data_IF_723169179122
#
_entry.id   IF_723169179122
#
_cell.length_a   1.000
_cell.length_b   1.000
_cell.length_c   1.000
_cell.angle_alpha   90.00
_cell.angle_beta   90.00
_cell.angle_gamma   90.00
#
_symmetry.space_group_name_H-M   'P 1'
#
loop_
_entity.id
_entity.type
_entity.pdbx_description
1 polymer ?
#
# COMPACT_ATOMS: atom_id res chain seq x y z
N UNK A 1 -50.91 -27.72 41.58
CA UNK A 1 -51.33 -27.32 40.57
C UNK A 1 -49.70 -27.58 39.91
N UNK A 2 -48.81 -28.79 39.55
CA UNK A 2 -47.56 -28.84 39.39
C UNK A 2 -46.99 -29.06 38.20
N UNK A 3 -46.32 -27.70 38.03
CA UNK A 3 -46.01 -27.26 36.17
C UNK A 3 -44.36 -27.66 36.48
N UNK A 4 -44.38 -29.00 35.36
CA UNK A 4 -42.64 -28.87 35.02
C UNK A 4 -42.07 -28.64 34.20
N UNK A 5 -41.31 -27.46 34.62
CA UNK A 5 -40.44 -26.82 33.37
C UNK A 5 -39.69 -27.56 32.48
N UNK A 6 -39.52 -28.14 31.06
CA UNK A 6 -38.98 -28.52 30.64
C UNK A 6 -37.96 -27.46 30.12
N UNK A 7 -36.57 -27.64 30.16
CA UNK A 7 -35.55 -27.24 29.89
C UNK A 7 -35.25 -27.15 28.77
N UNK A 8 -35.23 -26.76 27.07
CA UNK A 8 -34.91 -27.03 26.24
C UNK A 8 -33.53 -26.60 25.91
N UNK A 9 -32.70 -27.59 25.68
CA UNK A 9 -31.37 -27.44 25.66
C UNK A 9 -31.09 -26.60 23.95
N UNK A 10 -30.63 -25.52 24.20
CA UNK A 10 -30.32 -24.81 23.03
C UNK A 10 -28.84 -25.02 22.54
N UNK A 11 -28.74 -25.93 21.95
CA UNK A 11 -27.26 -26.15 21.35
C UNK A 11 -26.44 -25.22 20.47
N UNK A 12 -25.20 -24.42 20.96
CA UNK A 12 -24.62 -23.53 20.65
C UNK A 12 -24.18 -24.41 19.60
N UNK A 13 -24.28 -23.98 18.58
CA UNK A 13 -22.94 -24.55 17.48
C UNK A 13 -22.07 -23.40 17.72
N UNK A 14 -21.09 -23.88 18.23
CA UNK A 14 -19.52 -23.07 17.87
C UNK A 14 -19.03 -22.89 16.87
N UNK A 15 -20.06 -21.96 16.03
CA UNK A 15 -19.04 -21.46 14.67
C UNK A 15 -17.42 -21.15 14.79
N UNK A 16 -16.47 -22.11 14.55
CA UNK A 16 -15.16 -22.16 14.21
C UNK A 16 -14.81 -20.90 13.32
N UNK A 17 -14.71 -19.95 12.91
CA UNK A 17 -14.57 -18.55 12.60
C UNK A 17 -12.46 -18.75 12.20
N UNK A 18 -12.38 -19.90 11.20
CA UNK A 18 -11.09 -19.59 10.96
C UNK A 18 -10.33 -18.51 10.78
N UNK A 19 -9.77 -17.81 11.47
CA UNK A 19 -8.82 -16.29 11.61
C UNK A 19 -7.96 -16.19 10.18
N UNK A 20 -8.75 -15.12 9.16
CA UNK A 20 -8.04 -15.50 7.98
C UNK A 20 -6.37 -14.87 8.57
N UNK A 21 -5.23 -15.53 7.63
CA UNK A 21 -4.08 -15.68 8.03
C UNK A 21 -3.81 -13.86 7.00
N UNK A 22 -4.81 -13.05 6.26
CA UNK A 22 -4.36 -11.73 6.17
C UNK A 22 -5.85 -11.05 6.67
N UNK A 23 -5.46 -9.79 6.69
CA UNK A 23 -6.18 -8.46 7.40
C UNK A 23 -6.28 -7.43 6.52
N UNK A 24 -7.05 -6.73 6.91
CA UNK A 24 -6.66 -5.22 6.11
C UNK A 24 -6.30 -3.97 7.62
N UNK A 25 -5.36 -3.15 7.60
CA UNK A 25 -5.36 -2.79 8.80
C UNK A 25 -4.96 -0.70 7.98
N UNK A 26 -5.94 0.31 8.63
CA UNK A 26 -5.37 1.72 8.31
C UNK A 26 -4.08 2.00 9.16
N UNK A 27 -3.23 2.47 8.09
CA UNK A 27 -1.89 3.09 8.35
C UNK A 27 -2.38 4.49 8.07
N UNK A 28 -0.56 5.52 8.53
CA UNK A 28 -0.65 6.77 8.08
C UNK A 28 -0.59 6.98 6.39
N UNK A 29 -0.43 5.63 5.57
CA UNK A 29 -0.24 5.74 3.99
C UNK A 29 -1.24 5.26 3.50
N UNK A 30 -2.45 4.89 4.28
CA UNK A 30 -3.56 4.21 3.74
C UNK A 30 -3.91 3.09 3.99
N UNK A 31 -4.62 2.02 3.40
CA UNK A 31 -5.02 0.69 3.24
C UNK A 31 -3.83 -0.16 3.10
N UNK A 32 -4.07 -1.15 4.47
CA UNK A 32 -2.91 -2.52 3.64
C UNK A 32 -2.98 -3.32 4.04
N UNK A 33 -2.54 -4.10 3.47
CA UNK A 33 -2.87 -5.79 4.31
C UNK A 33 -1.67 -5.98 5.54
N UNK A 34 -2.36 -6.67 5.82
CA UNK A 34 -1.74 -7.16 6.93
C UNK A 34 -1.58 -8.80 7.63
N UNK A 35 -0.99 -9.42 8.24
CA UNK A 35 -1.23 -10.44 9.07
C UNK A 35 -1.93 -10.84 9.79
N UNK A 36 -2.77 -11.31 10.48
CA UNK A 36 -3.84 -12.20 11.84
C UNK A 36 -3.18 -10.84 13.06
N UNK A 37 -2.07 -10.95 12.88
CA UNK A 37 -1.48 -9.88 14.04
C UNK A 37 -1.51 -8.55 13.76
N UNK A 38 -1.85 -8.12 12.49
CA UNK A 38 -2.32 -6.66 11.82
C UNK A 38 -0.46 -6.13 11.86
N UNK A 39 0.60 -7.08 11.53
CA UNK A 39 1.96 -6.76 10.90
C UNK A 39 2.01 -6.57 9.51
N UNK A 40 2.31 -5.61 8.90
CA UNK A 40 1.93 -4.69 7.35
C UNK A 40 2.82 -6.30 6.77
N UNK A 41 2.20 -6.58 5.49
CA UNK A 41 2.67 -7.39 4.23
C UNK A 41 3.07 -6.09 3.31
N UNK A 42 4.52 -6.63 2.62
CA UNK A 42 5.28 -6.15 1.60
C UNK A 42 5.20 -7.08 0.46
N UNK A 43 5.56 -6.58 -0.43
CA UNK A 43 6.02 -7.34 -1.76
C UNK A 43 7.91 -6.53 -2.35
N UNK A 44 8.25 -8.02 -2.75
CA UNK A 44 10.17 -7.77 -3.26
C UNK A 44 9.78 -7.21 -4.36
N UNK A 45 10.37 -6.07 -5.10
CA UNK A 45 10.42 -5.60 -6.81
C UNK A 45 11.42 -6.76 -7.41
N UNK A 46 12.32 -7.16 -6.38
CA UNK A 46 13.38 -8.09 -7.51
C UNK A 46 12.27 -9.61 -7.57
N UNK A 47 11.40 -9.85 -7.39
CA UNK A 47 10.52 -11.62 -7.25
C UNK A 47 9.82 -11.09 -8.21
N UNK A 48 10.18 -12.83 -9.32
CA UNK A 48 9.09 -12.77 -10.58
C UNK A 48 7.89 -13.22 -10.38
N UNK A 49 6.88 -12.71 -11.02
CA UNK A 49 5.66 -13.59 -10.93
C UNK A 49 5.76 -15.06 -10.61
N UNK A 50 4.51 -15.01 -9.44
CA UNK A 50 4.69 -16.36 -8.72
C UNK A 50 6.18 -16.96 -8.07
N UNK A 51 7.44 -15.81 -8.23
CA UNK A 51 8.08 -16.68 -8.08
C UNK A 51 9.11 -15.88 -6.47
N UNK A 52 9.39 -16.15 -5.34
CA UNK A 52 10.52 -15.80 -4.85
C UNK A 52 11.84 -15.59 -4.79
N UNK A 53 12.80 -14.80 -4.74
CA UNK A 53 14.54 -15.03 -4.81
C UNK A 53 14.75 -14.37 -3.69
N UNK A 54 14.03 -14.47 -2.83
CA UNK A 54 14.10 -13.72 -1.21
C UNK A 54 14.55 -14.68 -0.53
N UNK A 55 15.53 -15.23 0.24
CA UNK A 55 15.76 -16.47 0.92
C UNK A 55 17.29 -16.20 1.86
N UNK A 56 17.73 -17.00 2.69
CA UNK A 56 18.67 -17.18 3.53
C UNK A 56 18.85 -15.99 4.22
N UNK A 57 19.29 -15.00 4.55
CA UNK A 57 19.78 -13.68 4.90
C UNK A 57 18.87 -12.85 4.51
N UNK A 58 18.20 -12.67 3.07
CA UNK A 58 16.90 -12.05 2.78
C UNK A 58 15.48 -12.40 3.50
N UNK A 59 15.26 -13.57 3.87
CA UNK A 59 14.26 -14.32 4.30
C UNK A 59 13.88 -14.31 6.18
N UNK A 60 15.52 -14.07 6.66
CA UNK A 60 15.71 -13.66 8.37
C UNK A 60 15.03 -12.35 8.38
N UNK A 61 15.72 -11.55 7.37
CA UNK A 61 15.01 -9.79 7.20
C UNK A 61 13.87 -9.32 7.09
N UNK A 62 13.03 -9.93 6.13
CA UNK A 62 11.72 -10.14 5.09
C UNK A 62 11.09 -11.59 5.26
N UNK A 63 10.48 -11.79 6.64
CA UNK A 63 10.20 -13.71 6.62
C UNK A 63 9.09 -13.52 5.43
N UNK A 64 8.84 -14.49 4.73
CA UNK A 64 7.80 -14.87 3.88
C UNK A 64 6.75 -15.32 4.78
N UNK A 65 5.51 -14.89 4.09
CA UNK A 65 3.83 -15.31 4.78
C UNK A 65 3.49 -16.49 4.16
N UNK A 66 4.42 -17.39 5.22
CA UNK A 66 3.74 -18.77 4.74
C UNK A 66 2.21 -19.21 4.92
N UNK A 67 2.04 -20.37 4.00
CA UNK A 67 1.00 -20.98 4.21
C UNK A 67 0.72 -22.33 5.12
N UNK A 68 0.18 -21.85 6.32
CA UNK A 68 0.27 -22.67 7.36
C UNK A 68 -0.82 -23.85 7.05
N UNK A 69 -1.84 -23.63 6.28
CA UNK A 69 -2.69 -24.86 5.65
C UNK A 69 -3.16 -24.45 4.11
N UNK A 70 -2.48 -25.79 3.88
CA UNK A 70 -2.52 -25.76 2.06
C UNK A 70 -4.31 -26.18 1.74
N UNK A 71 -4.95 -26.39 2.41
CA UNK A 71 -6.27 -26.25 1.98
C UNK A 71 -7.10 -25.16 1.75
N UNK A 72 -6.84 -24.34 2.20
CA UNK A 72 -7.14 -22.53 3.11
C UNK A 72 -6.82 -21.97 1.88
N UNK A 73 -8.13 -21.18 1.49
CA UNK A 73 -8.26 -20.47 0.31
C UNK A 73 -8.61 -19.15 0.72
N UNK A 74 -8.07 -17.91 0.38
CA UNK A 74 -8.33 -16.56 0.36
C UNK A 74 -8.85 -16.25 -0.80
N UNK A 75 -9.90 -15.24 -1.22
CA UNK A 75 -10.12 -14.43 -2.04
C UNK A 75 -8.96 -13.43 -2.53
N UNK A 76 -8.63 -13.33 -4.18
CA UNK A 76 -7.47 -12.24 -4.32
C UNK A 76 -6.03 -13.00 -4.07
N UNK A 77 -6.26 -13.85 -3.20
CA UNK A 77 -4.38 -14.81 -3.29
C UNK A 77 -4.25 -15.79 -3.97
N UNK A 78 -3.23 -16.01 -3.86
CA UNK A 78 -2.93 -17.33 -4.51
C UNK A 78 -1.44 -17.94 -3.83
N UNK A 79 -1.15 -19.07 -4.05
CA UNK A 79 -0.42 -20.02 -3.07
C UNK A 79 0.96 -20.21 -4.53
N UNK A 80 2.15 -19.98 -4.06
CA UNK A 80 3.44 -20.60 -4.64
C UNK A 80 4.09 -20.86 -4.19
N UNK A 81 4.97 -22.72 -4.52
CA UNK A 81 5.50 -22.88 -4.05
C UNK A 81 7.05 -22.65 -4.39
N UNK A 82 7.50 -22.06 -3.39
CA UNK A 82 8.76 -21.94 -3.12
C UNK A 82 10.13 -22.75 -3.17
N UNK A 83 11.72 -23.06 -3.50
CA UNK A 83 12.03 -23.87 -3.89
C UNK A 83 12.93 -24.42 -2.68
N UNK A 84 12.45 -24.20 -1.43
CA UNK A 84 13.08 -24.90 -0.39
C UNK A 84 11.45 -25.48 0.18
N UNK A 85 10.48 -25.87 -0.55
CA UNK A 85 9.50 -26.76 -0.84
C UNK A 85 7.60 -26.30 0.10
N UNK A 86 8.39 -25.27 0.60
CA UNK A 86 7.14 -24.38 1.55
C UNK A 86 6.13 -23.52 0.71
N UNK A 87 5.29 -23.36 0.95
CA UNK A 87 3.96 -22.78 0.35
C UNK A 87 4.09 -21.34 0.97
N UNK A 88 3.55 -20.50 0.05
CA UNK A 88 4.01 -18.84 0.68
C UNK A 88 2.62 -18.22 0.09
N UNK A 89 1.93 -17.39 0.39
CA UNK A 89 0.80 -16.81 0.12
C UNK A 89 1.52 -15.24 -0.96
N UNK A 90 0.87 -15.33 -2.23
CA UNK A 90 0.97 -14.26 -2.35
C UNK A 90 -0.16 -13.36 -3.46
N UNK A 91 -0.04 -11.89 -3.91
CA UNK A 91 -1.10 -11.37 -4.18
C UNK A 91 -0.53 -10.84 -5.92
N UNK A 92 -1.17 -11.08 -6.83
CA UNK A 92 -1.83 -10.34 -7.43
C UNK A 92 -0.12 -10.78 -8.38
N UNK A 93 0.19 -12.49 -8.40
CA UNK A 93 1.59 -12.34 -8.72
C UNK A 93 2.80 -11.99 -7.51
N UNK A 94 2.56 -11.38 -6.72
CA UNK A 94 3.65 -11.11 -5.98
C UNK A 94 3.77 -11.48 -4.71
N UNK A 95 4.58 -12.26 -3.85
CA UNK A 95 5.23 -12.91 -3.07
C UNK A 95 5.08 -11.96 -2.08
N UNK A 96 4.40 -12.19 -0.66
CA UNK A 96 4.17 -11.60 0.36
C UNK A 96 5.26 -12.04 1.31
N UNK A 97 5.43 -11.06 2.31
CA UNK A 97 6.56 -10.73 3.34
C UNK A 97 5.89 -9.89 4.29
N UNK A 98 6.80 -10.21 5.76
CA UNK A 98 6.72 -9.35 6.80
C UNK A 98 8.19 -8.87 6.87
N UNK A 99 7.90 -7.63 7.55
CA UNK A 99 9.44 -7.20 7.69
C UNK A 99 9.81 -7.27 9.29
N UNK A 100 11.22 -7.88 9.75
CA UNK A 100 11.83 -8.27 11.07
C UNK A 100 11.71 -6.91 11.99
N UNK A 101 11.77 -6.07 11.28
CA UNK A 101 11.55 -4.11 12.12
C UNK A 101 10.81 -3.62 12.30
N UNK A 102 9.59 -4.56 12.03
CA UNK A 102 7.84 -3.43 12.15
C UNK A 102 7.93 -4.82 13.59
N UNK A 103 7.38 -3.85 14.63
CA UNK A 103 6.83 -4.27 16.19
C UNK A 103 5.80 -3.89 16.64
N UNK A 104 5.02 -2.96 15.82
CA UNK A 104 3.77 -3.33 16.17
C UNK A 104 2.51 -2.95 15.17
N UNK A 105 1.52 -3.56 15.07
CA UNK A 105 0.24 -3.62 14.22
C UNK A 105 0.23 -2.06 13.44
N UNK A 106 0.31 -1.88 12.29
CA UNK A 106 0.12 -0.84 11.62
C UNK A 106 1.20 -0.47 11.24
N UNK A 107 2.78 -0.82 11.64
CA UNK A 107 4.79 -0.08 11.39
C UNK A 107 4.30 -0.65 10.20
N UNK A 108 5.04 0.38 9.38
CA UNK A 108 5.60 0.52 8.00
C UNK A 108 6.42 0.63 7.55
N UNK A 109 7.25 0.37 8.34
CA UNK A 109 9.17 0.42 8.45
C UNK A 109 9.85 0.39 7.38
N UNK A 110 9.04 -0.71 7.02
CA UNK A 110 9.90 -1.97 5.67
C UNK A 110 9.87 -0.87 4.28
N UNK A 111 8.82 -0.27 4.28
CA UNK A 111 8.31 0.49 3.01
C UNK A 111 9.39 1.32 2.30
N UNK A 112 10.33 1.29 1.19
CA UNK A 112 11.37 1.64 0.82
C UNK A 112 12.69 1.75 1.32
N UNK A 113 12.42 0.36 2.04
CA UNK A 113 14.22 0.05 2.14
C UNK A 113 14.58 -0.54 1.25
N UNK A 114 15.81 0.20 0.75
CA UNK A 114 16.80 0.18 -0.47
C UNK A 114 15.91 0.14 -1.47
N UNK A 115 14.68 0.68 -1.32
CA UNK A 115 13.93 1.57 -2.75
C UNK A 115 13.52 0.25 -3.70
N UNK A 116 13.65 -0.94 -2.95
CA UNK A 116 13.08 -2.06 -3.91
C UNK A 116 11.53 -3.28 -2.80
N UNK A 117 11.13 -2.50 -2.11
CA UNK A 117 10.57 -3.17 -1.08
C UNK A 117 9.08 -2.38 -0.67
N UNK A 118 7.85 -2.59 -1.27
CA UNK A 118 6.64 -1.82 -1.40
C UNK A 118 5.96 -2.71 -0.52
N UNK A 119 5.09 -1.90 -0.22
CA UNK A 119 3.84 -1.96 0.40
C UNK A 119 2.57 -2.73 -0.30
N UNK A 120 2.53 -3.72 0.82
CA UNK A 120 1.05 -4.45 0.13
C UNK A 120 0.09 -3.44 0.30
N UNK A 121 -0.69 -2.41 -0.23
CA UNK A 121 -1.76 -1.69 -0.39
C UNK A 121 -2.84 -2.45 -0.71
N UNK A 122 -4.10 -2.59 0.32
CA UNK A 122 -5.59 -2.79 0.17
C UNK A 122 -6.41 -2.16 -0.34
N UNK A 123 -5.77 -0.19 -1.16
CA UNK A 123 -6.55 0.04 -1.50
C UNK A 123 -5.56 0.19 -3.02
N UNK A 124 -6.54 1.08 -3.97
CA UNK A 124 -5.99 1.48 -4.85
C UNK A 124 -5.15 2.32 -5.61
N UNK A 125 -4.54 3.14 -4.38
CA UNK A 125 -3.67 4.49 -4.76
C UNK A 125 -2.38 3.71 -5.30
N UNK A 126 -2.13 4.74 -6.57
CA UNK A 126 -1.16 4.27 -7.32
C UNK A 126 0.36 4.89 -6.44
N UNK A 127 0.51 4.61 -5.17
CA UNK A 127 2.04 5.01 -4.36
C UNK A 127 2.70 4.60 -4.35
N UNK A 128 4.08 4.73 -3.73
CA UNK A 128 4.71 4.09 -3.12
C UNK A 128 6.01 4.42 -2.49
N UNK A 129 6.59 4.23 -1.56
CA UNK A 129 7.44 4.85 -0.63
C UNK A 129 9.23 4.58 -1.17
N UNK A 130 10.09 5.52 -1.59
CA UNK A 130 11.04 5.79 -1.72
C UNK A 130 11.87 6.72 -0.76
N UNK A 131 13.50 6.00 -0.70
CA UNK A 131 13.80 6.74 0.09
C UNK A 131 15.00 7.54 -0.66
N UNK A 132 15.72 8.80 0.32
CA UNK A 132 16.18 9.90 -0.75
C UNK A 132 17.09 10.59 0.22
N UNK A 133 18.09 11.30 0.07
CA UNK A 133 18.89 12.16 0.58
C UNK A 133 18.06 13.10 1.07
N UNK A 134 16.72 13.26 0.82
CA UNK A 134 15.89 14.35 2.01
C UNK A 134 14.44 13.44 2.89
N UNK A 135 15.16 12.42 2.85
CA UNK A 135 14.21 11.46 3.56
C UNK A 135 13.24 10.30 2.49
N UNK A 136 11.96 9.95 3.39
CA UNK A 136 11.08 9.12 2.19
C UNK A 136 10.25 9.95 2.07
N UNK A 137 10.16 9.98 0.37
CA UNK A 137 9.04 10.58 0.07
C UNK A 137 8.57 9.67 -0.60
N UNK A 138 6.73 10.06 -1.26
CA UNK A 138 5.94 9.65 -1.88
C UNK A 138 6.12 9.43 -3.49
N UNK A 139 6.12 8.25 -4.14
CA UNK A 139 6.52 8.37 -5.76
C UNK A 139 5.43 7.43 -5.78
N UNK A 140 4.60 7.65 -7.69
CA UNK A 140 4.30 6.63 -8.13
C UNK A 140 4.70 5.25 -8.31
N UNK A 141 3.42 4.35 -8.95
CA UNK A 141 4.09 2.62 -8.94
C UNK A 141 5.47 2.83 -9.75
N UNK A 142 5.65 4.10 -10.57
CA UNK A 142 7.17 4.13 -11.47
C UNK A 142 7.97 4.26 -10.77
N UNK A 143 7.87 4.75 -9.11
CA UNK A 143 9.03 5.13 -8.32
C UNK A 143 9.15 6.76 -8.95
N UNK A 144 8.69 7.78 -9.35
CA UNK A 144 8.88 8.93 -9.61
C UNK A 144 8.44 9.58 -8.48
N UNK A 145 8.73 10.52 -8.14
CA UNK A 145 8.32 11.58 -7.03
C UNK A 145 7.48 12.09 -7.28
N UNK A 146 6.45 12.35 -6.38
CA UNK A 146 5.10 13.11 -6.12
C UNK A 146 5.24 14.66 -5.44
N UNK A 147 4.64 15.72 -6.10
CA UNK A 147 4.85 17.03 -5.37
C UNK A 147 3.23 17.30 -5.15
N UNK A 148 3.07 18.55 -4.06
CA UNK A 148 2.28 19.24 -4.11
C UNK A 148 2.24 20.60 -4.63
N UNK A 149 0.69 21.64 -5.16
CA UNK A 149 1.75 23.11 -5.30
C UNK A 149 1.30 23.96 -4.40
N UNK A 150 1.78 24.55 -3.95
CA UNK A 150 1.21 25.55 -3.23
C UNK A 150 0.23 26.73 -3.14
N UNK A 151 0.03 26.89 -4.77
CA UNK A 151 -0.83 27.67 -5.03
C UNK A 151 -2.49 26.82 -5.08
N UNK A 152 -2.39 25.30 -5.05
CA UNK A 152 -3.58 24.81 -5.01
C UNK A 152 -4.21 25.00 -3.64
N UNK A 153 -6.03 25.25 -3.61
CA UNK A 153 -6.51 24.77 -2.28
C UNK A 153 -6.75 23.27 -2.08
N UNK A 154 -7.59 23.41 -0.59
CA UNK A 154 -7.65 21.93 -1.07
C UNK A 154 -9.06 21.10 -1.38
N UNK A 155 -8.48 19.88 -2.12
CA UNK A 155 -9.38 19.28 -3.01
C UNK A 155 -9.56 20.11 -4.60
N UNK A 156 -8.74 20.88 -4.78
CA UNK A 156 -8.97 21.86 -5.86
C UNK A 156 -7.66 22.08 -6.09
N UNK A 157 -7.23 21.49 -7.99
CA UNK A 157 -6.11 22.31 -8.44
C UNK A 157 -6.53 23.64 -9.56
N UNK A 158 -5.32 24.19 -8.69
CA UNK A 158 -4.84 25.95 -9.58
C UNK A 158 -3.79 25.34 -10.99
N UNK A 159 -3.48 24.11 -11.35
CA UNK A 159 -2.18 23.69 -11.97
C UNK A 159 -3.21 22.84 -13.85
N UNK A 160 -3.92 23.69 -14.38
CA UNK A 160 -4.18 23.19 -15.44
C UNK A 160 -3.31 23.83 -16.82
N UNK A 161 -3.90 23.22 -17.97
CA UNK A 161 -3.36 23.46 -19.54
C UNK A 161 -1.73 23.47 -19.16
N UNK A 162 -1.02 24.38 -19.50
CA UNK A 162 0.51 23.87 -19.76
C UNK A 162 1.28 23.66 -18.52
N UNK A 163 0.39 23.92 -17.30
CA UNK A 163 1.02 23.63 -15.81
C UNK A 163 0.91 21.86 -15.73
N UNK A 164 0.28 21.73 -16.36
CA UNK A 164 -0.87 20.14 -16.22
C UNK A 164 0.92 19.53 -17.01
N UNK A 165 0.94 20.25 -18.03
CA UNK A 165 2.13 19.02 -18.92
C UNK A 165 3.08 19.26 -18.57
N UNK A 166 4.06 20.55 -17.32
CA UNK A 166 5.32 20.36 -16.94
C UNK A 166 5.00 19.26 -15.75
N UNK A 167 3.50 19.37 -15.04
CA UNK A 167 3.52 19.34 -13.88
C UNK A 167 2.57 18.12 -13.96
N UNK A 168 2.56 16.40 -14.46
CA UNK A 168 1.61 15.52 -14.69
C UNK A 168 0.56 15.51 -13.73
N UNK A 169 -0.61 15.83 -13.51
CA UNK A 169 -1.08 15.14 -12.67
C UNK A 169 -1.03 13.56 -11.97
N UNK A 170 -1.11 13.19 -10.46
CA UNK A 170 -1.23 11.48 -10.30
C UNK A 170 -3.13 11.63 -10.91
N UNK A 171 -3.10 10.84 -11.59
CA UNK A 171 -4.34 10.90 -12.48
C UNK A 171 -5.64 9.62 -11.55
N UNK A 172 -6.39 9.92 -11.81
CA UNK A 172 -7.16 8.79 -10.16
C UNK A 172 -8.56 9.10 -11.53
N UNK A 173 -9.58 7.57 -11.23
CA UNK A 173 -10.53 7.43 -11.76
C UNK A 173 -11.90 7.77 -11.58
N UNK A 174 -13.30 7.82 -11.89
CA UNK A 174 -14.58 8.10 -11.07
C UNK A 174 -14.37 6.91 -10.51
N UNK A 175 -15.33 6.94 -9.35
CA UNK A 175 -15.52 5.79 -8.64
C UNK A 175 -14.70 5.12 -7.76
N UNK A 176 -12.89 5.80 -7.45
CA UNK A 176 -11.99 5.24 -6.77
C UNK A 176 -12.17 5.28 -5.57
N UNK A 177 -11.60 4.38 -5.05
CA UNK A 177 -12.12 4.44 -2.85
C UNK A 177 -11.35 4.81 -2.48
N UNK A 178 -10.94 6.04 -2.15
CA UNK A 178 -9.84 6.07 -1.29
C UNK A 178 -9.71 5.65 0.14
N UNK A 179 -8.40 5.92 0.58
CA UNK A 179 -8.59 5.97 1.55
C UNK A 179 -7.41 7.01 2.43
N UNK A 180 -7.80 7.30 4.11
CA UNK A 180 -7.12 8.37 4.22
C UNK A 180 -5.53 8.03 4.56
N UNK A 181 -4.41 8.98 4.45
CA UNK A 181 -5.24 10.57 4.16
C UNK A 181 -5.16 11.02 2.48
N UNK A 182 -5.27 10.02 2.11
CA UNK A 182 -5.73 10.30 0.20
C UNK A 182 -7.00 10.44 0.33
N UNK A 183 -7.05 11.30 -0.79
CA UNK A 183 -8.91 11.87 -1.34
C UNK A 183 -8.38 11.97 -2.92
N UNK A 184 -9.54 11.55 -3.75
CA UNK A 184 -9.78 11.96 -4.70
C UNK A 184 -10.26 13.17 -5.00
N UNK A 185 -9.59 13.72 -6.20
CA UNK A 185 -10.38 15.26 -6.58
C UNK A 185 -11.02 15.66 -7.82
N UNK A 186 -11.89 16.12 -8.42
CA UNK A 186 -12.12 16.32 -9.53
C UNK A 186 -11.43 17.42 -9.99
N UNK A 187 -11.07 17.72 -11.06
CA UNK A 187 -10.29 18.89 -12.15
C UNK A 187 -11.55 19.77 -12.77
N UNK A 188 -11.15 20.59 -13.27
CA UNK A 188 -11.85 21.85 -14.09
C UNK A 188 -11.50 21.23 -15.79
N UNK A 189 -10.99 20.12 -16.18
CA UNK A 189 -11.00 19.61 -17.09
C UNK A 189 -11.90 18.52 -17.29
N UNK A 190 -12.79 18.61 -16.01
CA UNK A 190 -13.66 16.72 -16.08
C UNK A 190 -13.02 15.53 -15.62
N UNK A 191 -11.54 15.32 -15.60
CA UNK A 191 -10.82 14.63 -15.28
C UNK A 191 -10.70 14.39 -13.63
N UNK A 192 -10.13 13.21 -12.84
CA UNK A 192 -9.88 13.11 -11.64
C UNK A 192 -8.45 13.06 -11.13
N UNK A 193 -7.45 13.32 -10.09
CA UNK A 193 -6.50 13.04 -9.46
C UNK A 193 -6.08 12.44 -8.40
N UNK A 194 -5.62 12.16 -7.81
CA UNK A 194 -5.46 11.53 -6.08
C UNK A 194 -4.77 12.77 -5.25
N UNK A 195 -5.20 12.95 -4.30
CA UNK A 195 -4.57 14.21 -3.30
C UNK A 195 -3.88 13.20 -1.70
N UNK A 196 -3.24 13.78 -1.51
CA UNK A 196 -2.50 14.09 -0.27
C UNK A 196 -2.63 14.95 1.10
N UNK A 197 -3.76 14.69 1.90
CA UNK A 197 -3.69 15.57 2.99
C UNK A 197 -4.35 16.57 2.65
N UNK A 198 -5.18 16.16 1.44
CA UNK A 198 -5.88 17.44 0.72
C UNK A 198 -5.18 18.21 -0.40
N UNK A 199 -4.26 18.08 -0.66
CA UNK A 199 -3.30 18.31 -1.39
C UNK A 199 -3.34 17.61 -2.59
N UNK A 200 -3.50 18.36 -4.14
CA UNK A 200 -3.61 17.12 -5.69
C UNK A 200 -1.89 16.72 -5.53
N UNK A 201 -1.55 15.50 -6.10
CA UNK A 201 -0.32 15.13 -6.35
C UNK A 201 0.20 15.10 -7.55
N UNK A 202 1.34 15.52 -8.30
CA UNK A 202 2.03 15.79 -9.91
C UNK A 202 3.00 14.73 -9.38
N UNK A 203 3.64 14.75 -10.70
CA UNK A 203 4.92 14.25 -10.97
C UNK A 203 5.40 15.38 -11.68
N UNK A 204 6.82 15.34 -11.72
CA UNK A 204 8.00 16.64 -12.77
C UNK A 204 8.00 15.81 -14.05
N UNK A 205 8.10 17.03 -15.02
CA UNK A 205 8.44 16.26 -16.35
C UNK A 205 9.88 16.16 -16.26
N UNK A 206 10.53 16.91 -15.39
CA UNK A 206 12.22 16.68 -15.34
C UNK A 206 12.79 15.83 -14.50
N UNK A 207 11.89 15.10 -14.06
CA UNK A 207 12.16 13.66 -13.38
C UNK A 207 12.69 12.68 -14.08
N UNK A 208 13.77 11.73 -14.38
CA UNK A 208 14.31 11.36 -15.82
C UNK A 208 14.07 9.61 -14.90
N UNK A 209 14.54 9.95 -13.65
CA UNK A 209 14.75 8.14 -13.05
C UNK A 209 13.90 7.98 -11.53
N UNK A 210 13.77 6.84 -11.29
CA UNK A 210 12.95 6.62 -9.89
C UNK A 210 13.93 7.52 -8.91
N UNK A 211 13.53 8.34 -8.04
CA UNK A 211 13.69 9.01 -6.35
C UNK A 211 14.71 10.47 -6.92
N UNK A 212 14.57 10.35 -8.22
CA UNK A 212 14.45 11.98 -8.46
C UNK A 212 14.05 13.26 -8.38
N UNK A 213 14.27 14.11 -7.41
CA UNK A 213 13.66 14.95 -6.24
C UNK A 213 13.64 16.72 -7.46
N UNK A 214 13.84 16.57 -8.78
CA UNK A 214 14.20 17.92 -8.69
C UNK A 214 13.22 18.55 -8.95
N UNK A 215 12.17 18.65 -9.08
CA UNK A 215 10.90 19.55 -8.93
C UNK A 215 10.80 20.31 -7.63
N UNK A 216 11.57 19.76 -6.51
CA UNK A 216 11.35 20.38 -5.33
C UNK A 216 12.16 21.68 -5.17
N UNK A 217 10.88 22.76 -4.69
CA UNK A 217 11.10 23.96 -4.45
C UNK A 217 11.63 25.12 -5.59
N UNK A 218 11.02 24.13 -7.26
CA UNK A 218 10.77 24.87 -8.33
C UNK A 218 10.11 25.89 -8.31
N UNK A 219 10.27 27.10 -8.59
CA UNK A 219 9.85 28.56 -8.42
C UNK A 219 9.18 29.16 -6.97
N UNK A 220 9.91 28.01 -6.16
CA UNK A 220 9.41 28.12 -4.74
C UNK A 220 7.81 28.02 -4.27
N UNK A 221 6.95 26.89 -5.11
CA UNK A 221 5.97 26.77 -5.32
C UNK A 221 5.41 25.24 -5.56
N UNK A 222 6.50 25.01 -5.19
CA UNK A 222 6.53 23.31 -5.42
C UNK A 222 7.21 22.43 -4.47
N UNK A 223 6.26 21.46 -4.06
CA UNK A 223 6.96 21.25 -2.33
C UNK A 223 7.12 19.26 -2.81
N UNK A 224 7.99 19.07 -2.59
CA UNK A 224 8.39 17.22 -2.93
C UNK A 224 7.22 16.95 -1.41
N UNK A 225 6.84 15.49 -2.12
CA UNK A 225 5.97 14.82 -0.98
C UNK A 225 7.02 13.97 0.44
N UNK A 226 7.43 14.62 1.30
CA UNK A 226 8.39 14.15 2.36
C UNK A 226 7.43 13.42 3.34
N UNK A 227 7.50 11.98 3.80
CA UNK A 227 7.18 11.18 4.94
C UNK A 227 7.71 11.60 5.91
N UNK A 228 6.81 11.81 7.55
CA UNK A 228 7.52 11.83 8.62
C UNK A 228 8.20 10.54 8.94
#
# INVERSE_FOLDING_TARGET
MNIRIAATLLSLFAFSATASDISTQQTTLGQVYTNNQGMTLYYFDNDKPDQSVCYDDCAKLWPPLLVNDETSSLPGLNKIQRKDGKMQWAMNHQPLYLWSKDKKPGDITGAGVKNIWSISRADSIPVNVYSTNNGKVLTNKAKMSLYTFTKDSDGLSSCNGDCAIKWPPLAAQQGDVASAPFSVVSRQDGTYQWAYQGKPLYTWINDKKPGDITGDKVANAWNLVVLP
#
